data_IF_715302650733
#
_entry.id   IF_715302650733
#
_cell.length_a   1.000
_cell.length_b   1.000
_cell.length_c   1.000
_cell.angle_alpha   90.00
_cell.angle_beta   90.00
_cell.angle_gamma   90.00
#
_symmetry.space_group_name_H-M   'P 1'
#
loop_
_entity.id
_entity.type
_entity.pdbx_description
1 polymer ?
#
# COMPACT_ATOMS: atom_id res chain seq x y z
N UNK A 1 -10.91 -1.99 -16.45
CA UNK A 1 -10.04 -1.66 -17.74
C UNK A 1 -10.62 -0.60 -18.88
N UNK A 2 -10.70 0.97 -19.04
CA UNK A 2 -10.59 0.88 -19.90
C UNK A 2 -9.76 1.46 -21.36
N UNK A 3 -10.01 1.00 -22.54
CA UNK A 3 -9.01 0.98 -23.39
C UNK A 3 -9.32 1.91 -23.63
N UNK A 4 -7.99 2.66 -24.17
CA UNK A 4 -7.84 4.16 -24.70
C UNK A 4 -7.10 4.85 -24.18
N UNK A 5 -7.35 4.61 -22.64
CA UNK A 5 -6.46 5.41 -21.25
C UNK A 5 -5.07 5.51 -21.46
N UNK A 6 -4.54 6.67 -22.38
CA UNK A 6 -2.73 6.27 -21.86
C UNK A 6 -2.63 6.67 -20.31
N UNK A 7 -1.41 6.29 -20.09
CA UNK A 7 -1.30 6.06 -18.35
C UNK A 7 0.36 6.45 -18.48
N UNK A 8 0.99 7.27 -17.78
CA UNK A 8 2.52 7.39 -17.65
C UNK A 8 2.83 7.15 -16.42
N UNK A 9 4.31 6.78 -16.40
CA UNK A 9 5.01 6.63 -14.72
C UNK A 9 5.70 7.68 -14.98
N UNK A 10 5.86 8.29 -13.29
CA UNK A 10 7.13 9.23 -12.99
C UNK A 10 7.97 8.78 -12.42
N UNK A 11 9.26 9.07 -12.55
CA UNK A 11 10.51 8.21 -12.09
C UNK A 11 11.47 9.48 -11.66
N UNK A 12 11.50 10.13 -9.97
CA UNK A 12 12.65 10.60 -9.72
C UNK A 12 13.67 9.72 -9.40
N UNK A 13 14.82 10.46 -9.30
CA UNK A 13 16.45 9.72 -9.16
C UNK A 13 17.17 10.77 -7.91
N UNK A 14 17.34 10.13 -6.99
CA UNK A 14 18.27 11.22 -5.95
C UNK A 14 19.62 10.52 -5.96
N UNK A 15 20.59 11.83 -5.61
CA UNK A 15 21.96 11.12 -5.19
C UNK A 15 21.98 10.45 -3.93
N UNK A 16 21.38 11.10 -2.45
CA UNK A 16 21.26 10.60 -1.43
C UNK A 16 20.32 9.86 -1.16
N UNK A 17 20.67 8.70 -0.15
CA UNK A 17 19.85 7.28 -0.03
C UNK A 17 18.65 7.91 0.91
N UNK A 18 17.67 7.27 0.76
CA UNK A 18 16.24 7.82 1.43
C UNK A 18 15.94 6.05 2.21
N UNK A 19 16.28 5.36 2.21
CA UNK A 19 16.03 4.17 2.57
C UNK A 19 16.06 3.94 4.55
N UNK A 20 16.45 5.26 4.78
CA UNK A 20 16.00 4.83 6.34
C UNK A 20 14.71 5.80 7.22
N UNK A 21 13.83 6.40 5.32
CA UNK A 21 12.90 7.01 6.05
C UNK A 21 11.99 5.31 6.13
N UNK A 22 12.34 4.44 4.93
CA UNK A 22 10.98 3.10 4.98
C UNK A 22 10.20 2.50 6.08
N UNK A 23 10.96 2.37 7.61
CA UNK A 23 10.63 2.07 8.50
C UNK A 23 9.38 2.75 9.08
N UNK A 24 9.47 3.66 8.56
CA UNK A 24 8.70 4.97 9.52
C UNK A 24 7.34 5.26 8.43
N UNK A 25 7.54 5.01 7.29
CA UNK A 25 6.34 5.24 6.30
C UNK A 25 5.80 3.80 6.49
N UNK A 26 6.67 2.78 6.82
CA UNK A 26 5.82 1.51 6.93
C UNK A 26 5.08 1.40 8.42
N UNK A 27 5.81 2.21 9.24
CA UNK A 27 4.71 2.16 10.53
C UNK A 27 3.88 2.97 10.30
N UNK A 28 3.46 4.06 9.67
CA UNK A 28 2.16 5.01 9.48
C UNK A 28 0.99 4.73 8.25
N UNK A 29 1.98 4.25 7.21
CA UNK A 29 0.95 3.42 6.25
C UNK A 29 0.79 2.36 6.22
N UNK A 30 -0.49 2.09 6.56
CA UNK A 30 -0.90 0.39 6.62
C UNK A 30 -1.34 -0.41 5.26
N UNK A 31 -1.17 0.00 4.24
CA UNK A 31 -1.18 -0.46 3.17
C UNK A 31 -0.05 -0.52 2.30
N UNK A 32 1.28 0.18 3.07
CA UNK A 32 2.10 -0.34 2.43
C UNK A 32 2.90 -1.41 2.70
N UNK A 33 3.54 -2.16 1.67
CA UNK A 33 4.29 -3.17 1.05
C UNK A 33 5.84 -2.63 1.67
N UNK A 34 6.37 -3.35 2.81
CA UNK A 34 8.03 -2.90 3.27
C UNK A 34 8.92 -4.63 2.88
N UNK A 35 9.69 -3.83 2.04
CA UNK A 35 10.57 -4.92 1.82
C UNK A 35 11.68 -4.93 2.14
N UNK A 36 12.45 -5.09 3.27
CA UNK A 36 13.89 -4.91 4.24
C UNK A 36 15.07 -4.77 3.26
N UNK A 37 14.67 -6.10 2.88
CA UNK A 37 16.13 -7.19 1.88
C UNK A 37 16.40 -6.43 0.42
N UNK A 38 15.46 -5.33 -0.13
CA UNK A 38 15.00 -5.01 -1.16
C UNK A 38 15.27 -3.44 -0.93
N UNK A 39 15.03 -2.99 0.18
CA UNK A 39 15.51 -1.62 0.44
C UNK A 39 14.23 -0.88 -0.25
N UNK A 40 13.19 -1.32 0.05
CA UNK A 40 11.94 -0.95 -0.79
C UNK A 40 10.91 -0.95 0.18
N UNK A 41 9.93 0.13 -0.41
CA UNK A 41 8.23 0.38 0.27
C UNK A 41 7.68 0.55 -1.01
N UNK A 42 6.73 0.38 -0.79
CA UNK A 42 5.47 0.27 -2.30
C UNK A 42 3.90 0.64 -1.02
N UNK A 43 3.46 1.65 -2.08
CA UNK A 43 1.97 1.93 -1.49
C UNK A 43 0.82 2.32 -2.70
N UNK A 44 0.08 2.49 -2.06
CA UNK A 44 -1.27 2.60 -3.11
C UNK A 44 -1.64 3.82 -2.96
N UNK A 45 -2.27 5.21 -3.45
CA UNK A 45 -3.02 5.63 -3.02
C UNK A 45 -4.30 5.40 -3.49
N UNK A 46 -5.68 6.25 -3.72
CA UNK A 46 -6.59 6.10 -3.99
C UNK A 46 -7.02 5.52 -6.09
N UNK A 47 -6.03 5.97 -6.89
CA UNK A 47 -6.05 5.42 -8.14
C UNK A 47 -4.41 5.06 -7.88
N UNK A 48 -3.27 5.77 -7.49
CA UNK A 48 -1.90 5.55 -7.89
C UNK A 48 -1.13 4.47 -7.16
N UNK A 49 0.07 3.75 -8.10
CA UNK A 49 1.04 2.90 -7.26
C UNK A 49 2.18 4.33 -6.74
N UNK A 50 2.93 4.01 -5.87
CA UNK A 50 4.29 4.70 -5.31
C UNK A 50 5.48 3.67 -5.07
N UNK A 51 6.35 3.73 -5.65
CA UNK A 51 7.27 2.73 -5.19
C UNK A 51 8.33 3.90 -4.54
N UNK A 52 9.33 3.13 -3.54
CA UNK A 52 10.47 3.73 -3.21
C UNK A 52 11.23 3.32 -2.85
N UNK A 53 12.55 3.24 -3.42
CA UNK A 53 13.75 2.30 -2.99
C UNK A 53 15.20 3.34 -2.62
N UNK A 54 15.82 3.18 -2.82
CA UNK A 54 17.22 3.90 -1.43
C UNK A 54 17.48 5.22 -2.62
N UNK A 55 17.04 5.11 -3.82
CA UNK A 55 17.67 6.11 -4.74
C UNK A 55 17.06 6.62 -6.12
N UNK A 56 15.40 6.17 -5.68
CA UNK A 56 14.50 6.21 -6.59
C UNK A 56 12.86 6.43 -6.25
N UNK A 57 11.96 7.70 -6.54
CA UNK A 57 10.97 7.39 -6.58
C UNK A 57 9.80 7.20 -7.76
N UNK A 58 8.86 6.41 -8.07
CA UNK A 58 7.86 5.85 -9.58
C UNK A 58 7.13 5.96 -8.71
N UNK A 59 6.00 6.88 -9.46
CA UNK A 59 4.81 6.79 -9.12
C UNK A 59 3.67 6.71 -10.85
N UNK A 60 2.85 5.57 -10.30
CA UNK A 60 2.48 4.63 -11.54
C UNK A 60 0.61 5.54 -12.06
N UNK A 61 0.63 5.21 -13.19
CA UNK A 61 -0.86 5.74 -13.36
C UNK A 61 -1.22 7.19 -13.41
N UNK A 62 -0.47 8.06 -13.86
CA UNK A 62 -0.56 9.39 -14.18
C UNK A 62 -1.24 9.70 -15.60
N UNK A 63 -2.12 10.60 -15.40
CA UNK A 63 -2.68 11.28 -17.02
C UNK A 63 -1.55 12.03 -17.72
N UNK A 64 -1.07 12.57 -17.15
CA UNK A 64 -0.07 13.77 -18.13
C UNK A 64 1.13 14.04 -16.57
N UNK A 65 2.07 15.15 -17.67
CA UNK A 65 3.04 15.91 -16.84
C UNK A 65 2.91 16.51 -15.88
N UNK A 66 2.09 17.53 -15.85
CA UNK A 66 1.55 18.57 -14.59
C UNK A 66 1.26 18.03 -13.98
N UNK A 67 0.40 16.78 -13.98
CA UNK A 67 -0.09 15.81 -12.99
C UNK A 67 0.88 15.29 -11.58
N UNK A 68 1.84 14.53 -12.82
CA UNK A 68 3.10 14.02 -12.73
C UNK A 68 4.22 14.70 -11.53
N UNK A 69 4.26 15.86 -12.08
CA UNK A 69 5.15 17.08 -11.12
C UNK A 69 4.28 17.42 -9.67
N UNK A 70 3.06 17.62 -9.66
CA UNK A 70 2.17 17.82 -8.49
C UNK A 70 2.77 16.63 -7.18
N UNK A 71 2.34 15.49 -7.91
CA UNK A 71 2.21 14.23 -7.05
C UNK A 71 3.71 13.95 -6.70
N UNK A 72 4.59 13.61 -7.48
CA UNK A 72 5.93 13.67 -6.98
C UNK A 72 5.97 14.63 -6.10
N UNK A 73 6.08 16.00 -6.31
CA UNK A 73 6.07 16.88 -5.13
C UNK A 73 5.44 16.76 -4.06
N UNK A 74 4.11 16.26 -4.07
CA UNK A 74 3.35 15.75 -2.59
C UNK A 74 4.20 14.50 -1.86
N UNK A 75 4.99 13.32 -2.34
CA UNK A 75 5.40 12.24 -1.83
C UNK A 75 6.68 12.68 -1.21
N UNK A 76 7.32 13.97 -2.24
CA UNK A 76 8.74 13.97 -1.53
C UNK A 76 8.54 14.67 -0.07
N UNK A 77 7.77 16.15 -0.45
CA UNK A 77 7.27 16.36 1.09
C UNK A 77 6.68 15.39 1.67
N UNK A 78 5.73 14.62 2.09
CA UNK A 78 5.74 13.74 2.73
C UNK A 78 6.90 12.91 3.77
N UNK A 79 7.65 12.19 2.45
CA UNK A 79 8.81 12.00 3.18
C UNK A 79 10.02 13.00 3.68
N UNK A 80 10.02 13.87 3.59
CA UNK A 80 10.84 15.09 4.23
C UNK A 80 9.63 15.42 5.26
N UNK A 81 9.03 15.65 5.75
CA UNK A 81 7.93 15.42 6.36
C UNK A 81 7.63 14.02 7.74
N UNK A 82 8.02 13.35 7.47
CA UNK A 82 7.93 11.88 8.25
C UNK A 82 9.90 11.79 8.82
N UNK A 83 10.87 12.43 7.68
CA UNK A 83 12.54 12.61 8.39
C UNK A 83 12.10 13.45 9.53
N UNK A 84 11.37 14.31 8.72
CA UNK A 84 11.84 15.96 10.21
C UNK A 84 11.15 15.00 11.72
N UNK A 85 9.97 14.39 11.71
CA UNK A 85 9.35 14.65 12.62
C UNK A 85 9.77 12.87 13.53
N UNK A 86 10.90 12.16 13.01
CA UNK A 86 11.02 10.90 13.04
C UNK A 86 11.66 10.65 14.50
N UNK A 87 12.16 11.46 15.52
CA UNK A 87 12.52 11.57 16.45
C UNK A 87 11.00 11.12 17.59
N UNK A 88 9.86 11.28 17.09
CA UNK A 88 8.75 11.72 17.48
C UNK A 88 7.65 10.14 16.85
N UNK A 89 8.30 9.95 16.08
CA UNK A 89 7.87 8.39 15.29
C UNK A 89 8.45 6.91 15.49
N UNK A 90 7.86 5.97 15.76
CA UNK A 90 8.15 4.85 16.52
C UNK A 90 8.20 3.95 14.80
N UNK A 91 9.58 3.34 14.64
CA UNK A 91 9.93 3.10 13.37
C UNK A 91 8.80 1.35 13.05
N UNK A 92 8.34 1.23 12.28
CA UNK A 92 8.08 -0.44 11.91
C UNK A 92 9.34 -1.19 11.15
N UNK A 93 10.17 -2.19 11.30
CA UNK A 93 11.02 -2.40 10.53
C UNK A 93 11.35 -3.75 9.77
N UNK A 94 9.85 -4.65 11.05
CA UNK A 94 9.51 -6.05 9.98
C UNK A 94 8.07 -5.52 8.82
N UNK A 95 8.18 -6.02 7.94
CA UNK A 95 7.13 -6.13 6.92
C UNK A 95 5.88 -6.80 7.66
N UNK A 96 4.54 -6.18 7.27
CA UNK A 96 3.57 -6.38 7.35
C UNK A 96 3.00 -8.04 6.97
N UNK A 97 3.24 -8.83 8.00
CA UNK A 97 1.79 -9.82 7.22
C UNK A 97 0.96 -9.90 6.16
N UNK A 98 1.02 -9.69 5.33
CA UNK A 98 -0.04 -9.76 4.85
C UNK A 98 -1.19 -10.45 5.15
N UNK A 99 -2.55 -10.14 5.37
CA UNK A 99 -3.39 -11.38 5.83
C UNK A 99 -3.75 -12.44 4.19
N UNK A 100 -3.62 -13.07 4.49
CA UNK A 100 -3.22 -13.77 2.50
C UNK A 100 -5.00 -14.46 2.65
N UNK A 101 -5.79 -14.17 1.47
CA UNK A 101 -7.78 -14.46 1.52
C UNK A 101 -7.60 -15.62 1.77
N UNK A 102 -6.81 -17.27 1.20
CA UNK A 102 -6.77 -18.72 1.83
C UNK A 102 -6.71 -18.85 3.09
N UNK A 103 -5.55 -18.11 4.20
CA UNK A 103 -5.62 -18.29 4.84
C UNK A 103 -6.74 -17.81 6.01
N UNK A 104 -7.32 -17.03 5.80
CA UNK A 104 -8.66 -16.66 6.60
C UNK A 104 -9.57 -17.26 6.33
N UNK A 105 -9.89 -17.80 4.97
CA UNK A 105 -10.97 -18.36 4.34
C UNK A 105 -10.43 -20.01 4.81
N UNK A 106 -9.65 -20.13 5.46
CA UNK A 106 -9.37 -21.59 6.49
C UNK A 106 -9.96 -21.53 7.47
N UNK A 107 -9.76 -20.23 7.91
CA UNK A 107 -10.46 -20.23 9.56
C UNK A 107 -12.20 -19.81 9.55
N UNK A 108 -12.57 -19.67 8.59
CA UNK A 108 -13.84 -19.30 8.47
C UNK A 108 -15.02 -20.48 8.67
N UNK A 109 -16.12 -20.63 8.88
CA UNK A 109 -17.00 -21.39 8.64
C UNK A 109 -17.29 -22.65 7.21
N UNK A 110 -16.59 -22.03 6.27
CA UNK A 110 -16.96 -22.30 4.81
C UNK A 110 -18.11 -22.98 4.65
N UNK A 111 -19.42 -22.24 4.92
CA UNK A 111 -20.54 -23.05 4.42
C UNK A 111 -21.07 -22.26 3.10
N UNK A 112 -20.49 -21.14 2.63
CA UNK A 112 -21.27 -20.22 1.66
C UNK A 112 -22.55 -19.77 1.66
N UNK A 113 -22.90 -19.74 3.46
CA UNK A 113 -23.98 -18.72 3.54
C UNK A 113 -24.67 -17.75 3.11
N UNK A 114 -23.98 -17.18 2.30
CA UNK A 114 -24.31 -16.09 2.04
C UNK A 114 -24.82 -14.11 3.06
N UNK A 115 -24.95 -14.92 4.15
CA UNK A 115 -25.69 -14.56 5.60
C UNK A 115 -24.61 -12.60 5.72
N UNK A 116 -23.56 -12.67 5.40
CA UNK A 116 -23.06 -11.56 5.23
C UNK A 116 -23.19 -10.62 4.00
N UNK A 117 -23.56 -10.63 3.17
CA UNK A 117 -23.75 -9.68 1.80
C UNK A 117 -22.74 -10.29 1.24
N UNK A 118 -21.71 -11.41 1.24
CA UNK A 118 -21.01 -11.75 0.26
C UNK A 118 -21.07 -12.36 -0.57
N UNK A 119 -20.80 -13.32 -1.84
CA UNK A 119 -21.02 -13.87 -2.55
C UNK A 119 -20.59 -15.62 -2.54
N UNK A 120 -19.39 -15.45 -1.55
CA UNK A 120 -19.13 -16.55 -0.75
C UNK A 120 -18.09 -16.27 0.31
N UNK A 121 -17.67 -17.46 1.14
CA UNK A 121 -16.68 -17.23 1.79
C UNK A 121 -15.56 -16.77 1.57
N UNK A 122 -14.94 -17.21 0.60
CA UNK A 122 -13.73 -16.45 -0.22
C UNK A 122 -13.52 -15.15 -0.21
N UNK A 123 -15.07 -14.74 -1.07
CA UNK A 123 -15.00 -13.53 -1.30
C UNK A 123 -14.98 -12.85 0.16
N UNK A 124 -15.14 -12.95 1.14
CA UNK A 124 -15.54 -12.70 2.39
C UNK A 124 -14.49 -12.17 2.71
N UNK A 125 -13.38 -13.77 2.97
CA UNK A 125 -12.30 -13.48 3.40
C UNK A 125 -11.46 -12.74 2.38
N UNK A 126 -11.44 -12.83 1.27
CA UNK A 126 -10.73 -11.57 -0.22
C UNK A 126 -10.80 -10.17 0.60
N UNK A 127 -12.20 -9.65 1.03
CA UNK A 127 -12.76 -8.46 1.60
C UNK A 127 -11.74 -7.86 2.82
N UNK A 128 -11.69 -9.18 3.52
CA UNK A 128 -11.01 -8.80 4.89
C UNK A 128 -9.40 -8.18 4.48
N UNK A 129 -9.12 -9.00 3.60
CA UNK A 129 -7.41 -8.71 2.82
C UNK A 129 -7.10 -7.34 3.23
N UNK A 130 -8.49 -6.72 2.15
CA UNK A 130 -8.06 -5.13 2.08
C UNK A 130 -8.90 -4.14 2.96
N UNK A 131 -9.33 -5.11 3.97
CA UNK A 131 -9.85 -3.76 5.23
C UNK A 131 -11.61 -3.38 4.96
N UNK A 132 -11.86 -3.91 3.99
CA UNK A 132 -13.64 -3.57 3.29
C UNK A 132 -14.72 -4.56 4.03
N UNK A 133 -13.91 -5.56 4.63
CA UNK A 133 -14.47 -6.22 5.89
C UNK A 133 -13.50 -6.49 7.26
N UNK A 134 -14.78 -6.64 8.28
CA UNK A 134 -14.21 -7.27 9.74
C UNK A 134 -14.94 -8.47 9.83
N UNK A 135 -13.86 -9.11 10.26
CA UNK A 135 -14.09 -11.09 10.98
C UNK A 135 -15.49 -10.77 11.43
N UNK A 136 -15.99 -9.61 12.50
CA UNK A 136 -17.19 -9.54 13.05
C UNK A 136 -18.46 -9.79 12.04
N UNK A 137 -18.20 -9.39 11.22
CA UNK A 137 -19.28 -9.49 10.00
C UNK A 137 -19.98 -11.10 9.36
N UNK A 138 -18.74 -11.93 9.92
CA UNK A 138 -19.29 -13.40 9.40
C UNK A 138 -20.00 -13.37 10.95
N UNK A 139 -21.34 -13.80 10.55
CA UNK A 139 -22.27 -14.53 11.57
C UNK A 139 -22.76 -15.67 11.38
N UNK A 140 -22.24 -16.56 10.61
CA UNK A 140 -22.59 -17.95 11.15
C UNK A 140 -21.70 -18.83 11.66
#
# INVERSE_FOLDING_TARGET
>A
CEPGAEYWNATARFKDEISDVFPYLNAIRNNAIYSPGANQITYQTEDRAVALKSHEITISNLPDRDEAVIEMEKVVAEINRIWMDRENLTPLHTPRKRLVAMEIYQMLPQTNCKECGQTSCFAFASKITVGEATIGACTP
#
